data_IF_310920746752
#
_entry.id   IF_310920746752
#
_cell.length_a   1.000
_cell.length_b   1.000
_cell.length_c   1.000
_cell.angle_alpha   90.00
_cell.angle_beta   90.00
_cell.angle_gamma   90.00
#
_symmetry.space_group_name_H-M   'P 1'
#
loop_
_entity.id
_entity.type
_entity.pdbx_description
1 polymer ?
#
# COMPACT_ATOMS: atom_id res chain seq x y z
N UNK A 1 -11.14 21.47 7.39
CA UNK A 1 -11.11 21.81 6.29
C UNK A 1 -9.20 21.39 5.86
N UNK A 2 -9.11 20.44 5.54
CA UNK A 2 -7.38 20.07 5.31
C UNK A 2 -7.16 20.68 3.83
N UNK A 3 -6.07 21.99 4.49
CA UNK A 3 -6.00 23.08 3.52
C UNK A 3 -4.81 22.63 2.46
N UNK A 4 -5.06 22.28 0.90
CA UNK A 4 -3.99 21.83 0.08
C UNK A 4 -3.67 22.84 -0.89
N UNK A 5 -2.79 23.69 0.12
CA UNK A 5 -2.24 24.64 -0.57
C UNK A 5 -0.85 24.32 -0.59
N UNK A 6 0.10 24.67 -1.59
CA UNK A 6 1.56 25.03 -1.56
C UNK A 6 2.27 22.71 -1.20
N UNK A 7 2.43 22.19 -2.33
CA UNK A 7 2.82 20.99 -2.50
C UNK A 7 4.38 20.65 -1.67
N UNK A 8 4.36 20.28 -0.64
CA UNK A 8 5.88 19.25 0.29
C UNK A 8 5.72 18.26 -0.26
N UNK A 9 7.50 17.88 -0.48
CA UNK A 9 8.03 16.84 -0.56
C UNK A 9 9.49 16.58 -0.18
N UNK A 10 9.44 15.36 0.68
CA UNK A 10 10.24 15.10 1.05
C UNK A 10 10.93 14.05 0.86
N UNK A 11 12.57 13.42 0.46
CA UNK A 11 13.07 12.62 0.30
C UNK A 11 14.44 12.04 0.86
N UNK A 12 14.85 11.10 1.85
CA UNK A 12 15.36 10.77 2.21
C UNK A 12 15.84 9.24 2.12
N UNK A 13 17.22 9.50 1.85
CA UNK A 13 18.11 7.85 1.52
C UNK A 13 18.97 7.66 2.48
N UNK A 14 19.21 6.28 2.88
CA UNK A 14 20.28 5.87 3.95
C UNK A 14 19.83 5.62 5.64
N UNK A 15 20.99 5.42 6.06
CA UNK A 15 20.46 5.31 7.76
C UNK A 15 21.28 6.09 8.32
N UNK A 16 20.85 6.56 9.93
CA UNK A 16 21.59 7.65 10.70
C UNK A 16 22.26 8.70 10.27
N UNK A 17 23.82 8.61 10.31
CA UNK A 17 24.28 9.90 10.05
C UNK A 17 24.35 9.85 8.12
N UNK A 18 24.49 8.92 7.50
CA UNK A 18 24.59 9.00 6.14
C UNK A 18 23.51 9.28 5.19
N UNK A 19 22.97 9.68 6.35
CA UNK A 19 21.27 10.02 5.15
C UNK A 19 21.50 10.80 4.33
N UNK A 20 20.72 10.87 2.91
CA UNK A 20 20.98 11.92 2.14
C UNK A 20 19.56 12.64 2.09
N UNK A 21 19.55 13.93 2.45
CA UNK A 21 18.07 14.48 2.24
C UNK A 21 18.27 14.88 0.61
N UNK A 22 17.30 14.53 0.10
CA UNK A 22 17.52 14.81 -1.67
C UNK A 22 15.94 15.30 -1.73
N UNK A 23 15.10 16.35 -1.05
CA UNK A 23 14.24 17.01 -0.92
C UNK A 23 13.90 18.35 -2.19
N UNK A 24 15.32 18.73 -1.96
CA UNK A 24 15.07 19.92 -2.97
C UNK A 24 15.33 19.36 -4.19
N UNK A 25 15.99 18.18 -4.74
CA UNK A 25 15.75 17.75 -6.12
C UNK A 25 14.42 17.88 -6.90
N UNK A 26 14.74 17.69 -8.08
CA UNK A 26 13.55 17.03 -9.06
C UNK A 26 13.30 15.73 -8.44
N UNK A 27 11.87 15.11 -8.48
CA UNK A 27 11.77 13.58 -8.40
C UNK A 27 10.74 13.66 -8.95
N UNK A 28 10.43 12.65 -9.40
CA UNK A 28 9.42 11.74 -10.08
C UNK A 28 9.17 10.54 -9.16
N UNK A 29 7.63 10.11 -8.54
CA UNK A 29 7.43 9.10 -7.69
C UNK A 29 6.05 8.47 -8.14
N UNK A 30 6.15 7.17 -8.03
CA UNK A 30 4.88 6.32 -7.84
C UNK A 30 4.74 5.29 -6.73
N UNK A 31 3.73 5.01 -6.07
CA UNK A 31 4.39 4.46 -4.49
C UNK A 31 2.90 3.54 -4.80
N UNK A 32 2.91 2.46 -5.05
CA UNK A 32 1.63 2.10 -5.05
C UNK A 32 1.61 0.53 -3.51
N UNK A 33 -0.02 0.86 -3.04
CA UNK A 33 0.13 -0.28 -1.94
C UNK A 33 -1.40 -0.93 -2.40
N UNK A 34 -1.11 -2.21 -1.84
CA UNK A 34 -2.06 -3.28 -1.79
C UNK A 34 -2.79 -3.89 -1.03
N UNK A 35 -4.11 -4.05 -0.65
CA UNK A 35 -4.47 -5.15 0.73
C UNK A 35 -4.02 -6.46 0.83
N UNK A 36 -3.37 -7.33 0.08
CA UNK A 36 -2.99 -7.99 -0.41
C UNK A 36 -1.44 -8.16 -0.12
N UNK A 37 -0.98 -9.87 0.36
CA UNK A 37 0.59 -9.72 0.83
C UNK A 37 1.65 -9.73 -0.11
N UNK A 38 1.55 -8.74 -1.08
CA UNK A 38 2.34 -8.24 -2.06
C UNK A 38 2.81 -6.87 -1.45
N UNK A 39 4.30 -6.52 -1.02
CA UNK A 39 5.06 -5.42 -0.61
C UNK A 39 4.29 -3.97 -1.31
N UNK A 40 4.40 -3.10 -0.24
CA UNK A 40 4.18 -1.63 -1.37
C UNK A 40 5.35 -1.29 -1.42
N UNK A 41 4.91 -0.62 -3.02
CA UNK A 41 6.60 -0.99 -3.69
C UNK A 41 6.63 1.13 -4.18
N UNK A 42 7.72 1.49 -4.47
CA UNK A 42 7.74 3.20 -4.60
C UNK A 42 8.51 3.01 -5.77
N UNK A 43 8.09 3.86 -7.00
CA UNK A 43 9.36 4.17 -7.95
C UNK A 43 10.03 5.48 -8.30
N UNK A 44 10.58 5.72 -8.07
CA UNK A 44 11.36 6.81 -7.71
C UNK A 44 12.28 7.20 -9.25
N UNK A 45 12.03 8.71 -9.43
CA UNK A 45 13.35 8.76 -10.82
C UNK A 45 13.82 10.28 -10.20
N UNK A 46 14.87 10.49 -9.61
CA UNK A 46 15.75 11.58 -9.14
C UNK A 46 16.46 12.32 -10.64
N UNK A 47 16.33 13.27 -10.73
CA UNK A 47 16.99 14.25 -11.51
C UNK A 47 18.31 15.00 -11.15
N UNK A 48 19.52 15.04 -12.24
CA UNK A 48 20.75 15.36 -12.30
C UNK A 48 21.50 15.52 -10.67
N UNK A 49 21.53 14.24 -9.86
CA UNK A 49 22.66 13.95 -8.95
C UNK A 49 23.68 14.18 -9.69
N UNK A 50 24.62 14.22 -8.30
CA UNK A 50 26.24 14.14 -8.86
C UNK A 50 26.13 12.82 -9.07
N UNK A 51 27.72 12.43 -9.39
CA UNK A 51 27.76 11.21 -9.90
C UNK A 51 28.55 10.88 -8.40
N UNK A 52 28.78 11.24 -7.55
CA UNK A 52 29.57 10.59 -6.02
C UNK A 52 28.32 10.41 -4.99
N UNK A 53 27.16 11.54 -5.01
CA UNK A 53 25.42 11.34 -4.55
C UNK A 53 25.18 10.05 -4.87
N UNK A 54 25.31 9.82 -6.53
CA UNK A 54 24.51 8.95 -6.82
C UNK A 54 25.17 7.59 -6.85
N UNK A 55 25.93 7.61 -6.82
CA UNK A 55 26.64 6.14 -6.26
C UNK A 55 26.38 5.70 -4.82
N UNK A 56 26.63 6.41 -3.69
CA UNK A 56 25.99 6.07 -2.49
C UNK A 56 24.58 5.77 -2.27
N UNK A 57 24.11 6.55 -3.16
CA UNK A 57 22.11 6.19 -2.98
C UNK A 57 22.53 4.38 -3.91
N UNK A 58 23.10 4.40 -4.82
CA UNK A 58 22.75 3.04 -5.17
C UNK A 58 23.27 2.18 -4.81
N UNK A 59 23.46 1.96 -3.58
CA UNK A 59 23.52 0.35 -2.19
C UNK A 59 22.28 0.43 -2.19
N UNK A 60 22.22 -1.16 -2.96
CA UNK A 60 21.22 -2.25 -2.13
C UNK A 60 20.86 -2.18 -0.61
N UNK A 61 20.08 -2.34 -0.31
CA UNK A 61 19.07 -2.48 0.95
C UNK A 61 19.50 -1.42 1.59
N UNK A 62 19.69 -0.11 0.84
CA UNK A 62 19.22 0.80 1.52
C UNK A 62 17.82 1.79 2.21
N UNK A 63 17.75 2.11 3.03
CA UNK A 63 16.75 2.68 3.38
C UNK A 63 15.73 4.25 2.92
N UNK A 64 15.09 3.93 2.21
CA UNK A 64 14.33 5.39 1.22
C UNK A 64 12.58 5.61 2.42
N UNK A 65 12.85 6.61 2.46
CA UNK A 65 12.10 7.26 3.29
C UNK A 65 11.10 8.95 2.04
N UNK A 66 9.94 8.79 1.86
CA UNK A 66 9.50 9.59 1.02
C UNK A 66 7.95 9.89 1.69
N UNK A 67 8.38 11.68 1.67
CA UNK A 67 6.88 11.82 2.55
C UNK A 67 6.16 12.91 1.35
N UNK A 68 5.34 12.94 1.33
CA UNK A 68 4.56 13.88 0.25
C UNK A 68 3.08 14.32 0.87
N UNK A 69 2.81 15.61 0.25
CA UNK A 69 1.54 16.41 0.71
C UNK A 69 1.05 17.93 0.17
N UNK A 70 0.61 18.13 0.90
CA UNK A 70 0.40 20.16 1.00
C UNK A 70 0.62 20.07 2.72
N UNK A 71 0.82 21.68 2.63
CA UNK A 71 1.19 22.17 3.68
C UNK A 71 0.39 22.44 5.02
N UNK A 72 -1.05 21.92 5.12
CA UNK A 72 -1.56 21.35 6.07
C UNK A 72 -1.88 20.24 6.33
N UNK A 73 -1.16 19.08 5.00
CA UNK A 73 -1.49 17.65 5.18
C UNK A 73 -0.03 16.96 4.54
N UNK A 74 0.77 16.80 5.13
CA UNK A 74 1.80 16.18 4.72
C UNK A 74 2.56 14.94 6.02
N UNK A 75 2.64 14.28 5.28
CA UNK A 75 2.97 12.59 6.16
C UNK A 75 3.72 11.59 5.12
N UNK A 76 4.28 10.63 5.67
CA UNK A 76 5.13 9.95 4.86
C UNK A 76 4.40 8.98 4.55
N UNK A 77 4.32 8.84 2.95
CA UNK A 77 3.51 8.03 2.20
C UNK A 77 4.28 6.48 1.55
N UNK A 78 5.66 6.44 1.87
CA UNK A 78 6.62 5.38 1.55
C UNK A 78 7.76 5.58 2.78
N UNK A 79 7.68 3.71 3.21
CA UNK A 79 9.16 3.55 3.93
C UNK A 79 9.66 2.26 3.33
N UNK A 80 10.39 2.45 3.60
CA UNK A 80 11.13 0.90 2.62
C UNK A 80 12.96 0.76 2.49
N UNK A 81 13.08 -0.45 1.42
CA UNK A 81 14.42 -0.26 1.13
C UNK A 81 14.53 -0.59 -0.53
N UNK A 82 15.65 -0.09 -0.54
CA UNK A 82 16.07 -0.04 -2.40
C UNK A 82 16.21 -1.45 -2.95
N UNK A 83 15.71 -1.90 -3.49
CA UNK A 83 15.66 -3.08 -4.45
C UNK A 83 16.84 -3.13 -5.67
N UNK A 84 16.47 -1.91 -6.62
CA UNK A 84 17.35 -1.88 -7.46
C UNK A 84 17.42 -0.25 -7.75
N UNK A 85 18.68 0.09 -8.49
CA UNK A 85 18.77 1.48 -8.68
C UNK A 85 19.45 1.63 -9.34
N UNK A 86 19.21 2.48 -10.83
CA UNK A 86 19.86 2.33 -12.33
C UNK A 86 19.99 4.11 -12.63
N UNK A 87 21.47 3.97 -12.86
CA UNK A 87 21.53 5.51 -13.66
C UNK A 87 21.64 5.70 -14.97
N UNK A 88 21.07 6.55 -15.66
CA UNK A 88 20.68 6.85 -16.79
C UNK A 88 20.92 7.96 -17.26
N UNK A 89 20.72 8.32 -18.76
CA UNK A 89 20.60 9.87 -19.28
C UNK A 89 19.32 9.94 -19.86
N UNK A 90 18.07 11.14 -19.92
CA UNK A 90 17.14 11.44 -20.66
C UNK A 90 17.27 11.95 -22.16
N UNK A 91 18.76 13.16 -22.20
CA UNK A 91 18.76 13.76 -23.28
C UNK A 91 20.15 13.97 -23.15
N UNK A 92 20.95 15.14 -24.06
CA UNK A 92 22.11 15.39 -23.70
C UNK A 92 22.43 15.80 -22.80
N UNK A 93 21.88 16.35 -21.69
CA UNK A 93 22.04 17.35 -21.00
C UNK A 93 21.73 16.65 -19.36
N UNK A 94 20.34 15.85 -18.99
CA UNK A 94 19.69 15.67 -18.09
C UNK A 94 20.11 14.14 -17.94
N UNK A 95 20.60 13.59 -17.07
CA UNK A 95 20.90 12.68 -16.50
C UNK A 95 19.59 12.17 -15.10
N UNK A 96 19.77 10.93 -15.07
CA UNK A 96 18.44 10.68 -13.95
C UNK A 96 19.36 8.98 -13.08
N UNK A 97 18.52 9.25 -11.82
CA UNK A 97 18.82 7.74 -11.36
C UNK A 97 17.17 6.87 -10.96
N UNK A 98 17.24 5.95 -11.51
CA UNK A 98 15.82 5.20 -10.82
C UNK A 98 16.09 4.33 -9.87
N UNK A 99 15.26 4.58 -9.18
CA UNK A 99 15.46 3.65 -7.83
C UNK A 99 13.49 2.93 -7.35
N UNK A 100 13.72 1.81 -7.61
CA UNK A 100 13.07 0.94 -7.29
C UNK A 100 12.79 0.21 -5.94
N UNK A 101 11.99 0.68 -4.77
CA UNK A 101 12.05 0.31 -3.60
C UNK A 101 11.06 -0.44 -3.06
N UNK A 102 11.28 -1.08 -2.32
CA UNK A 102 10.39 -2.50 -1.67
C UNK A 102 10.01 -2.45 0.29
N UNK A 103 8.29 -1.91 1.08
CA UNK A 103 8.63 -2.01 1.96
C UNK A 103 8.78 -3.51 2.70
N UNK A 104 9.82 -3.74 3.41
CA UNK A 104 10.08 -4.91 3.71
C UNK A 104 10.64 -5.73 3.06
N UNK A 105 11.40 -5.69 2.04
CA UNK A 105 12.10 -6.84 1.02
C UNK A 105 12.69 -7.80 1.74
N UNK A 106 12.96 -7.46 2.77
CA UNK A 106 14.44 -8.53 3.69
C UNK A 106 13.38 -9.35 4.19
N UNK A 107 12.40 -9.27 4.89
CA UNK A 107 11.81 -10.02 5.54
C UNK A 107 10.88 -10.59 4.87
N UNK A 108 10.11 -10.26 3.50
CA UNK A 108 9.59 -10.98 2.40
C UNK A 108 10.49 -11.59 1.86
N UNK A 109 11.79 -11.24 0.96
CA UNK A 109 12.04 -12.24 0.36
C UNK A 109 13.65 -13.08 0.66
N UNK A 110 14.14 -12.56 2.07
CA UNK A 110 14.60 -13.40 3.00
C UNK A 110 14.58 -13.73 4.63
N UNK A 111 13.67 -13.17 5.00
CA UNK A 111 13.47 -13.51 6.37
C UNK A 111 13.08 -15.25 6.72
N UNK A 112 14.10 -15.74 6.87
CA UNK A 112 13.54 -16.77 7.72
C UNK A 112 13.22 -16.71 8.99
N UNK A 113 12.69 -17.84 9.33
CA UNK A 113 11.99 -18.12 10.95
C UNK A 113 12.34 -19.47 10.91
N UNK A 114 12.85 -20.18 12.45
CA UNK A 114 12.98 -20.98 13.02
C UNK A 114 13.03 -21.39 14.60
N UNK A 115 11.45 -21.04 14.52
CA UNK A 115 11.37 -21.75 16.36
C UNK A 115 9.80 -22.57 17.06
N UNK A 116 9.93 -22.86 18.16
CA UNK A 116 9.41 -24.14 18.60
C UNK A 116 8.28 -23.58 19.57
N UNK A 117 6.85 -24.06 19.13
CA UNK A 117 5.73 -23.71 20.15
C UNK A 117 4.87 -24.67 20.59
N UNK A 118 4.90 -24.37 22.04
CA UNK A 118 3.66 -25.67 22.61
C UNK A 118 2.58 -25.53 22.55
N UNK A 119 2.10 -26.61 22.64
CA UNK A 119 0.74 -27.54 22.71
C UNK A 119 -0.43 -25.82 22.90
N UNK A 120 -1.04 -25.65 22.77
CA UNK A 120 -1.71 -24.39 23.39
C UNK A 120 -1.79 -23.36 23.01
N UNK A 121 -0.64 -22.75 22.37
CA UNK A 121 -0.38 -21.42 21.42
C UNK A 121 -1.39 -21.14 20.43
N UNK A 122 -1.71 -19.78 20.51
CA UNK A 122 -2.88 -19.32 19.48
C UNK A 122 -2.36 -18.64 18.20
N UNK A 123 -2.99 -18.33 17.46
CA UNK A 123 -2.36 -17.49 16.60
C UNK A 123 -1.71 -16.40 16.40
N UNK A 124 -1.91 -15.35 17.23
CA UNK A 124 -1.60 -14.02 17.83
C UNK A 124 -0.15 -14.61 17.99
N UNK A 125 -0.22 -15.29 19.22
CA UNK A 125 1.56 -15.22 19.55
C UNK A 125 2.12 -15.48 18.79
N UNK A 126 1.81 -16.71 17.57
CA UNK A 126 2.34 -17.32 16.53
C UNK A 126 2.76 -16.28 15.63
N UNK A 127 2.28 -15.37 15.03
CA UNK A 127 2.60 -14.14 14.22
C UNK A 127 3.48 -13.12 14.76
N UNK A 128 2.78 -12.86 16.51
CA UNK A 128 4.22 -12.43 17.08
C UNK A 128 5.86 -13.23 16.92
N UNK A 129 5.60 -14.49 16.52
CA UNK A 129 7.18 -14.91 17.42
C UNK A 129 7.48 -15.28 15.73
N UNK A 130 6.89 -15.13 14.53
CA UNK A 130 7.10 -15.34 13.34
C UNK A 130 7.88 -13.85 12.54
N UNK A 131 6.82 -12.49 12.87
CA UNK A 131 7.05 -11.50 13.44
C UNK A 131 8.85 -11.06 13.61
N UNK A 132 8.86 -11.56 15.16
CA UNK A 132 9.85 -11.51 15.91
C UNK A 132 11.47 -12.10 14.96
N UNK A 133 10.94 -13.06 14.97
CA UNK A 133 12.48 -13.73 14.64
C UNK A 133 12.30 -12.82 12.84
N UNK A 134 11.79 -12.77 12.18
CA UNK A 134 12.02 -11.95 10.62
C UNK A 134 12.45 -10.29 11.01
N UNK A 135 12.72 -10.29 12.60
CA UNK A 135 12.74 -9.01 12.53
C UNK A 135 12.23 -7.79 12.14
N UNK A 136 10.91 -7.71 12.00
CA UNK A 136 9.93 -6.86 11.56
C UNK A 136 8.69 -6.66 12.99
N UNK A 137 8.83 -5.16 13.22
CA UNK A 137 7.59 -5.18 14.46
C UNK A 137 5.93 -5.14 13.47
N UNK A 138 5.40 -5.95 14.70
CA UNK A 138 4.35 -6.02 15.14
C UNK A 138 3.17 -4.33 14.56
N UNK A 139 2.23 -4.53 14.17
CA UNK A 139 1.45 -3.17 13.73
C UNK A 139 -0.05 -3.68 14.26
N UNK A 140 -1.07 -3.56 13.42
CA UNK A 140 -2.20 -3.88 13.63
C UNK A 140 -2.82 -5.40 13.21
N UNK A 141 -3.37 -5.76 14.62
CA UNK A 141 -3.61 -7.47 14.48
C UNK A 141 -4.92 -7.50 14.65
N UNK A 142 -6.11 -7.89 13.67
CA UNK A 142 -7.46 -8.08 13.49
C UNK A 142 -7.21 -9.71 13.58
N UNK A 143 -7.22 -10.54 14.70
CA UNK A 143 -7.60 -12.20 14.73
C UNK A 143 -8.67 -12.36 15.06
N UNK A 144 -10.00 -13.12 14.60
CA UNK A 144 -10.19 -13.55 15.29
C UNK A 144 -10.44 -14.38 16.81
N UNK A 145 -11.23 -13.72 18.28
CA UNK A 145 -10.90 -13.77 19.48
C UNK A 145 -10.55 -15.53 19.78
N UNK A 146 -11.58 -16.50 19.11
CA UNK A 146 -11.58 -18.06 19.02
C UNK A 146 -10.59 -18.64 18.33
N UNK A 147 -9.42 -17.67 17.82
CA UNK A 147 -8.13 -18.49 16.65
C UNK A 147 -7.89 -19.52 17.19
N UNK A 148 -7.73 -20.88 16.04
CA UNK A 148 -7.51 -21.86 16.56
C UNK A 148 -6.22 -22.25 17.25
N UNK A 149 -6.42 -22.68 18.73
CA UNK A 149 -5.14 -22.91 19.32
C UNK A 149 -4.93 -24.07 18.71
N UNK A 150 -3.03 -24.58 19.05
CA UNK A 150 -2.63 -25.17 18.86
C UNK A 150 -2.82 -27.02 19.32
N UNK A 151 -3.41 -28.04 19.11
CA UNK A 151 -3.98 -29.20 19.90
C UNK A 151 -2.44 -29.54 20.46
N UNK A 152 -1.33 -29.44 19.62
CA UNK A 152 0.34 -30.63 19.84
C UNK A 152 1.19 -29.05 20.01
N UNK A 153 2.41 -29.11 19.95
CA UNK A 153 3.42 -28.24 19.91
C UNK A 153 3.81 -28.33 18.27
N UNK A 154 4.33 -27.17 17.94
CA UNK A 154 4.41 -27.31 16.22
C UNK A 154 6.29 -26.81 16.29
N UNK A 155 6.72 -27.29 15.25
CA UNK A 155 8.16 -26.41 15.02
C UNK A 155 7.97 -25.56 13.36
N UNK A 156 8.26 -24.19 13.27
CA UNK A 156 8.38 -23.07 12.65
C UNK A 156 9.78 -23.30 12.09
N UNK A 157 9.42 -23.79 10.89
CA UNK A 157 11.08 -23.21 9.98
C UNK A 157 10.27 -23.01 8.52
N UNK A 158 10.98 -21.81 8.09
CA UNK A 158 11.36 -21.63 6.25
C UNK A 158 11.12 -19.95 6.08
N UNK A 159 10.55 -19.79 5.02
CA UNK A 159 10.54 -18.08 4.67
C UNK A 159 9.31 -17.86 5.52
N UNK A 160 9.25 -16.47 6.02
CA UNK A 160 8.37 -15.60 7.12
C UNK A 160 7.35 -15.62 6.03
N UNK A 161 7.19 -15.31 4.93
CA UNK A 161 5.89 -14.71 4.03
C UNK A 161 4.99 -16.22 3.86
N UNK A 162 5.66 -17.24 4.22
CA UNK A 162 5.30 -18.84 3.29
C UNK A 162 4.13 -18.95 5.14
N UNK A 163 4.90 -18.83 5.73
CA UNK A 163 4.42 -19.52 7.04
C UNK A 163 3.25 -18.27 7.77
N UNK A 164 3.32 -17.06 7.57
CA UNK A 164 2.09 -15.76 7.77
C UNK A 164 1.59 -15.77 6.82
N UNK A 165 1.60 -16.55 4.95
CA UNK A 165 0.11 -16.70 4.26
C UNK A 165 -0.38 -17.72 4.79
N UNK A 166 0.15 -19.19 5.67
CA UNK A 166 -0.53 -20.18 5.89
C UNK A 166 -1.24 -20.01 7.18
N UNK A 167 -0.56 -19.14 8.49
CA UNK A 167 -1.14 -18.75 9.34
C UNK A 167 -2.17 -18.06 9.10
N UNK A 168 -2.04 -16.98 8.27
CA UNK A 168 -3.18 -15.37 7.94
C UNK A 168 -4.77 -16.61 7.49
N UNK A 169 -4.16 -17.36 6.91
CA UNK A 169 -5.08 -18.59 5.90
C UNK A 169 -6.05 -19.06 6.71
N UNK A 170 -5.86 -19.55 8.18
CA UNK A 170 -6.38 -20.52 8.95
C UNK A 170 -7.49 -19.84 9.41
N UNK A 171 -6.99 -18.12 9.54
CA UNK A 171 -8.07 -17.74 10.49
C UNK A 171 -9.01 -16.65 9.51
N UNK A 172 -8.61 -16.44 8.18
CA UNK A 172 -9.51 -16.09 7.39
C UNK A 172 -8.95 -14.72 7.56
N UNK A 173 -7.70 -14.39 7.49
CA UNK A 173 -7.22 -12.41 7.44
C UNK A 173 -6.35 -12.73 6.22
N UNK A 174 -5.77 -11.57 5.88
CA UNK A 174 -4.87 -11.56 4.95
C UNK A 174 -3.90 -10.40 6.12
N UNK A 175 -2.30 -10.60 5.50
CA UNK A 175 -1.59 -9.44 6.25
C UNK A 175 -1.19 -8.86 5.11
N UNK A 176 -0.03 -8.08 5.74
CA UNK A 176 0.40 -6.98 4.60
C UNK A 176 1.87 -6.29 5.22
N UNK A 177 2.78 -5.72 4.88
CA UNK A 177 3.81 -5.12 5.43
C UNK A 177 3.83 -3.58 5.28
N UNK A 178 3.59 -2.96 6.36
CA UNK A 178 3.12 -1.33 5.94
C UNK A 178 3.86 -0.25 7.05
N UNK A 179 5.09 0.29 6.29
CA UNK A 179 5.72 1.39 7.09
C UNK A 179 6.95 0.52 7.53
N UNK A 180 7.05 -0.98 7.37
CA UNK A 180 8.03 -1.31 8.32
C UNK A 180 7.35 -2.03 9.37
N UNK A 181 5.97 -2.23 9.67
CA UNK A 181 4.97 -3.20 10.23
C UNK A 181 4.47 -3.91 9.92
N UNK A 182 3.76 -5.13 10.43
CA UNK A 182 3.42 -6.43 10.00
C UNK A 182 2.15 -6.51 10.13
N UNK A 183 0.74 -5.88 9.80
CA UNK A 183 -0.47 -5.51 9.72
C UNK A 183 -1.13 -6.85 9.81
N UNK A 184 -2.08 -7.65 10.08
CA UNK A 184 -3.00 -8.74 9.87
C UNK A 184 -4.32 -8.59 10.12
N UNK A 185 -4.87 -8.11 8.78
CA UNK A 185 -6.42 -7.81 9.10
C UNK A 185 -7.43 -9.04 8.38
N UNK A 186 -8.45 -9.23 9.47
CA UNK A 186 -9.23 -10.28 9.00
C UNK A 186 -10.08 -9.91 7.38
N UNK A 187 -10.66 -10.74 7.15
CA UNK A 187 -11.53 -10.89 5.63
C UNK A 187 -12.17 -10.12 6.06
N UNK A 188 -13.04 -8.96 5.43
CA UNK A 188 -13.90 -7.88 5.75
C UNK A 188 -13.87 -6.84 6.56
N UNK A 189 -12.45 -6.89 7.76
CA UNK A 189 -12.38 -6.03 8.67
C UNK A 189 -11.27 -4.74 8.01
N UNK A 190 -11.34 -3.83 8.49
CA UNK A 190 -10.36 -2.25 8.11
C UNK A 190 -9.65 -2.24 9.43
N UNK A 191 -8.52 -0.83 9.00
CA UNK A 191 -8.00 -0.61 9.99
C UNK A 191 -8.99 0.52 10.59
N UNK A 192 -8.69 0.53 12.32
CA UNK A 192 -9.08 1.60 12.75
C UNK A 192 -8.42 3.47 12.88
N UNK A 193 -9.16 4.18 12.38
CA UNK A 193 -8.74 5.49 11.99
C UNK A 193 -9.42 6.34 11.58
N UNK A 194 -9.32 7.87 11.53
CA UNK A 194 -10.13 8.85 10.95
C UNK A 194 -10.13 8.51 9.21
N UNK A 195 -11.44 8.67 8.95
CA UNK A 195 -12.36 8.12 7.62
C UNK A 195 -12.31 9.47 6.90
N UNK A 196 -11.14 9.83 5.73
CA UNK A 196 -11.67 10.92 4.95
C UNK A 196 -12.48 11.10 4.21
N UNK A 197 -13.03 12.06 4.19
CA UNK A 197 -14.40 12.44 3.39
C UNK A 197 -14.12 12.79 1.71
N UNK A 198 -13.98 12.22 0.91
CA UNK A 198 -13.76 12.37 -0.94
C UNK A 198 -14.77 13.34 -2.00
N UNK A 199 -14.88 14.47 -1.69
CA UNK A 199 -15.79 15.46 -2.38
C UNK A 199 -14.89 16.11 -3.34
N UNK A 200 -15.63 16.78 -3.58
CA UNK A 200 -15.21 18.24 -4.84
C UNK A 200 -14.58 19.09 -4.14
N UNK A 201 -15.33 19.74 -2.92
CA UNK A 201 -14.06 20.68 -2.11
C UNK A 201 -13.24 19.72 -0.96
N UNK A 202 -12.95 18.34 -0.94
CA UNK A 202 -11.92 17.79 -0.47
C UNK A 202 -10.68 17.20 -1.34
N UNK A 203 -10.74 17.92 -2.75
CA UNK A 203 -10.34 17.10 -3.79
C UNK A 203 -10.31 16.07 -4.54
N UNK A 204 -11.37 15.69 -4.49
CA UNK A 204 -12.07 14.93 -5.78
C UNK A 204 -11.90 15.27 -7.03
N UNK A 205 -11.53 14.39 -8.11
CA UNK A 205 -10.87 14.77 -9.20
C UNK A 205 -11.76 13.77 -10.46
N UNK A 206 -12.46 14.62 -11.37
CA UNK A 206 -13.43 13.46 -12.29
C UNK A 206 -14.98 12.92 -11.26
N UNK A 207 -15.33 12.30 -11.96
CA UNK A 207 -16.39 11.48 -11.21
C UNK A 207 -15.98 9.93 -10.82
N UNK A 208 -16.05 9.35 -9.49
CA UNK A 208 -15.86 8.23 -8.96
C UNK A 208 -16.51 7.42 -9.98
N UNK A 209 -16.11 6.09 -10.61
CA UNK A 209 -16.46 5.18 -11.10
C UNK A 209 -16.36 3.77 -10.42
N UNK A 210 -17.42 3.46 -10.31
CA UNK A 210 -18.35 1.85 -10.15
C UNK A 210 -17.64 0.44 -11.03
N UNK A 211 -16.87 -0.32 -10.27
CA UNK A 211 -16.30 -1.40 -11.65
C UNK A 211 -16.51 -2.78 -11.10
N UNK A 212 -16.06 -4.16 -11.18
CA UNK A 212 -15.78 -4.92 -10.46
C UNK A 212 -14.90 -5.00 -9.38
N UNK A 213 -13.97 -4.29 -8.96
CA UNK A 213 -13.13 -4.36 -8.04
C UNK A 213 -13.74 -3.48 -6.92
N UNK A 214 -15.01 -3.00 -7.29
CA UNK A 214 -15.45 -1.81 -6.59
C UNK A 214 -15.57 -0.59 -7.12
N UNK A 215 -15.25 0.80 -6.23
CA UNK A 215 -15.58 2.23 -6.49
C UNK A 215 -13.80 2.55 -6.78
N UNK A 216 -13.38 3.16 -8.06
CA UNK A 216 -12.28 3.69 -8.48
C UNK A 216 -12.20 5.09 -8.69
N UNK A 217 -11.58 5.86 -7.67
CA UNK A 217 -11.29 7.32 -7.89
C UNK A 217 -10.23 7.82 -7.70
N UNK A 218 -10.06 9.66 -8.30
CA UNK A 218 -8.94 10.61 -8.38
C UNK A 218 -9.39 11.40 -7.53
N UNK A 219 -8.08 11.77 -6.59
CA UNK A 219 -8.32 12.98 -5.89
C UNK A 219 -7.10 13.40 -6.09
N UNK A 220 -6.69 14.92 -5.45
CA UNK A 220 -5.45 15.56 -5.14
C UNK A 220 -4.76 14.35 -4.03
N UNK A 221 -3.76 14.64 -4.27
CA UNK A 221 -2.05 13.59 -3.05
C UNK A 221 -2.77 14.01 -2.01
N UNK A 222 -3.22 12.58 -1.16
CA UNK A 222 -3.75 12.62 0.29
C UNK A 222 -2.61 11.21 0.60
N UNK A 223 -1.94 11.87 1.50
CA UNK A 223 -0.85 10.77 2.69
C UNK A 223 -2.07 10.13 3.16
N UNK A 224 -2.85 10.30 3.83
CA UNK A 224 -4.22 10.10 4.73
C UNK A 224 -4.41 8.54 4.21
N UNK A 225 -4.68 8.49 2.59
CA UNK A 225 -5.55 6.89 2.03
C UNK A 225 -4.27 6.06 2.20
N UNK A 226 -4.78 5.07 3.16
CA UNK A 226 -3.90 4.18 2.98
C UNK A 226 -4.27 2.77 3.06
N UNK A 227 -4.01 1.63 2.87
CA UNK A 227 -4.43 0.60 1.80
C UNK A 227 -5.38 -0.29 3.80
N UNK A 228 -6.28 -0.92 3.58
CA UNK A 228 -7.19 -1.82 4.68
C UNK A 228 -8.02 -0.24 5.62
N UNK A 229 -7.44 1.22 5.22
CA UNK A 229 -8.18 2.08 5.76
C UNK A 229 -9.67 2.01 5.07
N UNK A 230 -10.45 2.80 6.06
CA UNK A 230 -11.76 3.18 5.22
C UNK A 230 -12.01 4.66 4.72
N UNK A 231 -12.57 4.65 3.58
CA UNK A 231 -12.82 6.33 2.84
C UNK A 231 -14.31 6.80 2.49
N UNK A 232 -14.91 7.74 2.88
CA UNK A 232 -15.88 8.30 2.48
C UNK A 232 -16.14 8.73 1.48
N UNK A 233 -17.28 8.51 0.57
CA UNK A 233 -17.60 8.77 -0.77
C UNK A 233 -19.38 8.77 -0.65
N UNK A 234 -19.43 10.43 -1.40
CA UNK A 234 -20.88 10.03 -1.85
C UNK A 234 -21.35 9.72 -2.64
N UNK A 235 -21.89 8.48 -2.54
CA UNK A 235 -22.88 7.83 -3.63
C UNK A 235 -23.54 8.90 -4.68
N UNK A 236 -24.26 9.16 -4.43
CA UNK A 236 -24.91 10.39 -5.45
C UNK A 236 -23.66 10.94 -6.42
N UNK A 237 -22.36 10.92 -6.26
CA UNK A 237 -21.14 11.34 -7.06
C UNK A 237 -20.65 9.78 -7.67
N UNK A 238 -21.19 8.79 -7.95
CA UNK A 238 -20.33 7.46 -8.17
C UNK A 238 -21.08 6.98 -9.47
N UNK A 239 -20.41 7.43 -10.39
CA UNK A 239 -21.03 6.61 -12.17
C UNK A 239 -21.64 5.15 -11.80
N UNK A 240 -22.46 5.07 -11.58
CA UNK A 240 -22.62 3.71 -11.40
C UNK A 240 -22.62 2.73 -12.93
N UNK A 241 -22.43 1.73 -12.81
CA UNK A 241 -22.25 1.13 -13.67
C UNK A 241 -23.64 -0.31 -14.38
N UNK A 242 -24.04 -0.23 -15.07
CA UNK A 242 -25.48 0.06 -15.32
C UNK A 242 -25.28 -0.51 -17.15
N UNK A 243 -25.94 -1.66 -17.14
CA UNK A 243 -26.17 -2.02 -18.91
C UNK A 243 -27.71 -2.59 -18.76
N UNK A 244 -28.32 -2.44 -19.87
CA UNK A 244 -29.56 -2.35 -20.35
C UNK A 244 -29.47 -3.72 -21.79
N UNK A 245 -29.14 -4.84 -21.17
CA UNK A 245 -29.16 -5.92 -22.55
C UNK A 245 -29.47 -7.52 -21.68
N UNK A 246 -30.53 -7.84 -23.14
CA UNK A 246 -30.80 -9.31 -22.43
C UNK A 246 -29.90 -10.41 -22.51
N UNK A 247 -28.50 -10.08 -22.46
CA UNK A 247 -27.21 -11.14 -22.10
C UNK A 247 -26.80 -11.52 -21.26
N UNK A 248 -26.89 -13.05 -21.10
CA UNK A 248 -27.25 -13.46 -19.91
C UNK A 248 -25.52 -13.63 -19.14
N UNK A 249 -24.42 -13.67 -19.86
CA UNK A 249 -22.67 -13.76 -19.99
C UNK A 249 -22.74 -12.10 -19.16
N UNK A 250 -23.38 -10.98 -19.56
CA UNK A 250 -23.28 -9.55 -19.17
C UNK A 250 -23.95 -9.66 -17.79
N UNK A 251 -25.59 -10.27 -17.65
CA UNK A 251 -26.37 -10.00 -16.42
C UNK A 251 -25.18 -10.82 -15.09
N UNK A 252 -24.65 -11.71 -15.53
CA UNK A 252 -23.56 -12.60 -14.48
C UNK A 252 -22.40 -11.23 -14.48
N UNK A 253 -21.89 -10.78 -14.95
CA UNK A 253 -20.88 -9.95 -14.47
C UNK A 253 -21.22 -8.86 -14.30
N UNK A 254 -22.37 -8.02 -14.10
CA UNK A 254 -23.10 -7.25 -13.36
C UNK A 254 -23.95 -7.95 -11.89
N UNK A 255 -23.32 -9.12 -11.64
CA UNK A 255 -24.06 -9.24 -10.35
C UNK A 255 -22.83 -9.96 -9.78
N UNK A 256 -21.44 -9.90 -10.34
CA UNK A 256 -20.37 -9.67 -9.76
C UNK A 256 -19.74 -8.25 -9.16
N UNK A 257 -20.33 -7.48 -9.82
CA UNK A 257 -20.04 -5.90 -9.26
C UNK A 257 -20.29 -5.71 -7.66
N UNK A 258 -19.74 -4.87 -7.04
CA UNK A 258 -19.77 -5.19 -5.20
C UNK A 258 -21.22 -4.19 -5.20
N UNK A 259 -22.05 -4.22 -4.52
CA UNK A 259 -22.95 -3.30 -4.40
C UNK A 259 -22.44 -1.78 -3.69
N UNK A 260 -23.11 -1.00 -4.06
CA UNK A 260 -22.96 0.37 -3.09
C UNK A 260 -23.31 0.33 -1.46
N UNK A 261 -22.42 0.66 -0.36
CA UNK A 261 -22.74 0.98 0.59
C UNK A 261 -23.83 2.15 0.87
N UNK A 262 -24.89 1.76 1.97
CA UNK A 262 -25.63 2.90 1.95
C UNK A 262 -25.49 3.54 2.45
N UNK A 263 -24.05 3.40 3.67
CA UNK A 263 -23.28 5.08 4.73
C UNK A 263 -22.50 5.51 3.69
N UNK A 264 -21.94 5.34 2.31
CA UNK A 264 -21.15 5.44 1.38
C UNK A 264 -19.39 5.39 2.30
N UNK A 265 -19.44 4.70 2.61
CA UNK A 265 -17.86 3.71 3.73
C UNK A 265 -17.59 2.91 2.87
N UNK A 266 -16.28 3.28 2.08
CA UNK A 266 -15.82 1.84 1.93
C UNK A 266 -14.04 1.73 2.23
N UNK A 267 -13.93 0.24 2.38
CA UNK A 267 -12.87 -0.03 2.32
C UNK A 267 -11.58 -0.14 1.55
N UNK A 268 -10.52 0.91 1.43
CA UNK A 268 -9.30 1.19 0.38
C UNK A 268 -8.59 0.23 -0.18
N UNK A 269 -8.85 -0.82 -1.31
CA UNK A 269 -8.12 -2.16 -1.83
C UNK A 269 -6.65 -1.74 -2.30
N UNK A 270 -6.91 -0.53 -2.96
CA UNK A 270 -5.16 -0.19 -3.74
C UNK A 270 -5.37 1.37 -3.49
N UNK A 271 -4.37 1.75 -3.03
CA UNK A 271 -3.88 3.23 -3.39
C UNK A 271 -2.27 3.36 -4.02
N UNK A 272 -2.29 4.23 -4.83
CA UNK A 272 -1.36 4.39 -5.77
C UNK A 272 -1.23 6.59 -5.38
N UNK A 273 -0.24 6.70 -4.97
CA UNK A 273 0.15 8.05 -4.73
C UNK A 273 1.39 8.52 -6.06
N UNK A 274 1.24 9.32 -6.76
CA UNK A 274 2.21 9.99 -7.72
C UNK A 274 2.66 10.91 -7.76
N UNK A 275 3.20 11.52 -8.36
CA UNK A 275 3.89 12.98 -8.55
C UNK A 275 4.92 13.02 -8.92
N UNK A 276 5.06 14.60 -9.58
CA UNK A 276 6.69 15.37 -9.18
C UNK A 276 6.85 16.55 -9.19
N UNK A 277 7.70 16.68 -8.31
CA UNK A 277 7.75 17.70 -7.28
C UNK A 277 8.40 19.21 -8.38
N UNK A 278 8.32 18.88 -9.41
CA UNK A 278 8.50 20.55 -10.73
C UNK A 278 7.54 20.62 -11.46
N UNK A 279 6.92 19.13 -11.99
CA UNK A 279 5.89 18.84 -12.49
C UNK A 279 4.25 19.22 -12.42
N UNK A 280 3.29 18.94 -13.24
CA UNK A 280 1.74 18.95 -12.43
C UNK A 280 0.78 17.91 -11.84
N UNK A 281 1.70 17.08 -11.93
CA UNK A 281 0.88 15.58 -11.41
C UNK A 281 1.19 15.78 -10.18
N UNK A 282 0.51 15.67 -9.23
CA UNK A 282 0.44 15.27 -7.70
C UNK A 282 -1.00 14.81 -7.31
N UNK A 283 -1.33 13.99 -7.42
CA UNK A 283 -2.75 12.67 -7.27
C UNK A 283 -2.56 11.46 -6.55
N UNK A 284 -3.68 11.24 -5.76
CA UNK A 284 -3.69 9.71 -5.34
C UNK A 284 -5.08 8.82 -6.34
N UNK A 285 -4.42 8.38 -6.65
CA UNK A 285 -5.71 7.14 -7.51
C UNK A 285 -6.10 5.72 -6.32
N UNK A 286 -7.15 5.73 -5.83
CA UNK A 286 -7.31 4.27 -5.35
C UNK A 286 -8.51 3.45 -6.08
N UNK A 287 -8.85 2.67 -5.31
CA UNK A 287 -9.77 1.73 -5.38
C UNK A 287 -10.36 1.00 -4.05
N UNK A 288 -11.72 1.34 -3.51
CA UNK A 288 -12.25 0.59 -2.52
C UNK A 288 -13.35 0.30 -2.61
N UNK A 289 -13.76 -1.01 -2.12
CA UNK A 289 -14.72 -1.56 -1.84
C UNK A 289 -16.12 -1.63 -0.37
N UNK A 290 -17.12 -1.93 -1.13
CA UNK A 290 -17.96 -2.62 0.51
C UNK A 290 -17.72 -3.59 0.34
N UNK A 291 -17.79 -5.19 -0.33
CA UNK A 291 -17.56 -6.06 -0.29
C UNK A 291 -16.22 -6.69 -0.51
N UNK A 292 -15.37 -7.53 0.50
CA UNK A 292 -14.17 -7.55 0.46
C UNK A 292 -14.69 -9.06 -0.37
N UNK A 293 -15.29 -10.03 -0.61
CA UNK A 293 -15.69 -11.48 -0.67
C UNK A 293 -15.04 -12.01 -1.74
N UNK A 294 -14.58 -11.81 -2.54
CA UNK A 294 -14.05 -11.89 -3.91
C UNK A 294 -12.72 -11.69 -3.88
N UNK A 295 -12.04 -12.54 -3.71
CA UNK A 295 -10.34 -12.42 -3.15
C UNK A 295 -9.90 -13.39 -4.63
N UNK A 296 -10.41 -13.67 -6.06
CA UNK A 296 -9.92 -14.00 -6.74
C UNK A 296 -9.51 -12.53 -7.97
N UNK A 297 -10.20 -11.90 -7.46
CA UNK A 297 -9.89 -10.47 -8.42
C UNK A 297 -8.99 -9.33 -8.29
N UNK A 298 -8.58 -9.26 -7.17
CA UNK A 298 -7.66 -8.70 -6.58
C UNK A 298 -6.08 -9.16 -7.47
N UNK A 299 -5.91 -10.32 -8.60
CA UNK A 299 -4.58 -10.31 -8.67
C UNK A 299 -4.60 -9.67 -10.02
N UNK A 300 -5.53 -9.37 -10.50
CA UNK A 300 -5.43 -8.40 -11.71
C UNK A 300 -6.05 -7.11 -11.47
N UNK A 301 -4.96 -6.45 -10.67
CA UNK A 301 -4.78 -4.78 -10.59
C UNK A 301 -4.76 -4.38 -12.15
N UNK A 302 -5.68 -3.32 -12.49
CA UNK A 302 -5.56 -2.74 -13.60
C UNK A 302 -3.98 -1.76 -14.07
N UNK A 303 -3.75 -2.18 -15.07
CA UNK A 303 -2.57 -1.38 -15.41
C UNK A 303 -3.29 -0.28 -15.79
N UNK A 304 -3.41 0.78 -15.00
CA UNK A 304 -3.52 2.34 -15.33
C UNK A 304 -2.46 2.38 -15.95
N UNK A 305 -2.83 2.73 -17.70
CA UNK A 305 -1.80 3.58 -17.97
C UNK A 305 -2.13 4.85 -17.83
#
# INVERSE_FOLDING_TARGET
>A
MTQQYIRKASLIIGAGSDALDLSNMQFVFNVQAFTISTPKTAQLRIYNLSSDTARKVTKEGSNVILSAGYGGNFNTIFQGQITQARIGRENGTDTYLDITAADGDMVYNFGVVNFSVNAGSDVVGRLGQIANSAGIKLGTIQAPVNGAKLHRGAVFFGLARDLLRTECATIGANWCINDGKLDVIAEGGYKEGEIPVITSATGLIGVPEQHELGISFKCLLNPHLQQNERVQIDNSLIRQFGFTTSNLEIAKQIASVPSLDADGIYKLLYVNHYGDTRGNEWYSDAVASSDIKNKAQLQFAPKLY
#
